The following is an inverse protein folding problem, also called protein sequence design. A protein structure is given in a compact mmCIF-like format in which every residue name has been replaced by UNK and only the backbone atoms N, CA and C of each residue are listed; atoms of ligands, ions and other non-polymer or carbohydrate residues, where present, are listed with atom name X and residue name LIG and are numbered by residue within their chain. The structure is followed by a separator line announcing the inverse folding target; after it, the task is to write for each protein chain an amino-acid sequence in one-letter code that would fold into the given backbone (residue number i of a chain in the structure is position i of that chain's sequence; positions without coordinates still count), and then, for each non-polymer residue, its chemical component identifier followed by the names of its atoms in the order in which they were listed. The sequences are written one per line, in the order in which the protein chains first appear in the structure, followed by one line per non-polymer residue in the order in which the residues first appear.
data_IF_159066677542
#
_entry.id   IF_159066677542
#
_cell.length_a   1.000
_cell.length_b   1.000
_cell.length_c   1.000
_cell.angle_alpha   90.00
_cell.angle_beta   90.00
_cell.angle_gamma   90.00
#
_symmetry.space_group_name_H-M   'P 1'
#
loop_
_entity.id
_entity.type
_entity.pdbx_description
1 polymer ?
#
# COMPACT_ATOMS: atom_id res chain seq x y z
N UNK A 1 -12.63 7.42 26.40
CA UNK A 1 -13.24 6.14 25.77
C UNK A 1 -12.39 5.09 25.54
N UNK A 2 -12.13 3.89 25.77
CA UNK A 2 -11.05 3.00 25.93
C UNK A 2 -11.45 2.53 24.37
N UNK A 3 -10.15 2.43 23.40
CA UNK A 3 -10.05 1.24 22.33
C UNK A 3 -10.47 0.21 22.33
N UNK A 4 -11.30 0.22 20.78
CA UNK A 4 -11.96 -1.52 20.63
C UNK A 4 -10.95 -2.49 20.29
N UNK A 5 -11.00 -3.75 20.95
CA UNK A 5 -10.17 -4.70 20.56
C UNK A 5 -10.06 -5.29 19.24
N UNK A 6 -10.53 -4.93 18.17
CA UNK A 6 -10.69 -4.65 16.65
C UNK A 6 -9.85 -3.62 16.73
N UNK A 7 -9.79 -2.65 16.81
CA UNK A 7 -8.75 -1.40 16.48
C UNK A 7 -7.19 -1.68 17.04
N UNK A 8 -7.52 -2.48 18.04
CA UNK A 8 -5.90 -2.47 19.32
C UNK A 8 -5.25 -3.79 18.45
N UNK A 9 -5.89 -4.63 17.38
CA UNK A 9 -5.43 -5.53 16.91
C UNK A 9 -4.76 -5.42 15.63
N UNK A 10 -6.01 -4.08 14.80
CA UNK A 10 -5.81 -3.96 13.78
C UNK A 10 -3.72 -3.07 13.86
N UNK A 11 -3.93 -2.36 14.80
CA UNK A 11 -2.71 -1.41 15.27
C UNK A 11 -1.61 -2.63 15.50
N UNK A 12 -1.96 -3.89 15.67
CA UNK A 12 -0.36 -4.60 16.31
C UNK A 12 -0.42 -5.34 15.27
N UNK A 13 -1.17 -5.78 14.20
CA UNK A 13 -0.70 -6.45 12.92
C UNK A 13 -0.09 -5.69 11.88
N UNK A 14 -0.40 -4.07 12.12
CA UNK A 14 0.35 -2.77 11.17
C UNK A 14 1.23 -2.60 11.43
N UNK A 15 1.85 -3.05 13.11
CA UNK A 15 3.40 -2.56 13.85
C UNK A 15 3.87 -3.69 13.32
N UNK A 16 3.84 -4.92 13.73
CA UNK A 16 4.52 -6.51 13.17
C UNK A 16 4.75 -6.45 11.27
N UNK A 17 3.13 -5.99 10.95
CA UNK A 17 4.06 -6.05 9.16
C UNK A 17 5.41 -4.57 9.01
N UNK A 18 5.19 -3.44 9.59
CA UNK A 18 6.13 -2.27 9.70
C UNK A 18 7.71 -3.19 9.90
N UNK A 19 7.62 -4.06 11.34
CA UNK A 19 8.89 -4.60 11.46
C UNK A 19 9.36 -5.37 10.66
N UNK A 20 8.44 -6.15 9.67
CA UNK A 20 8.61 -7.47 9.30
C UNK A 20 8.30 -7.19 7.10
N UNK A 21 8.49 -5.70 7.30
CA UNK A 21 7.74 -5.55 6.16
C UNK A 21 8.47 -6.48 4.42
N UNK A 22 10.02 -6.89 4.41
CA UNK A 22 10.44 -7.32 3.42
C UNK A 22 9.78 -8.83 3.35
N UNK A 23 9.37 -9.11 4.40
CA UNK A 23 8.95 -11.33 4.60
C UNK A 23 7.63 -11.34 4.01
N UNK A 24 6.87 -12.34 3.79
CA UNK A 24 5.89 -13.29 3.71
C UNK A 24 4.85 -12.80 4.71
N UNK A 25 5.48 -13.51 6.33
CA UNK A 25 4.84 -13.16 6.92
C UNK A 25 4.84 -11.48 7.22
N UNK A 26 5.16 -10.70 6.84
CA UNK A 26 5.03 -8.87 7.21
C UNK A 26 4.01 -9.05 6.13
N UNK A 27 3.56 -9.41 5.10
CA UNK A 27 2.55 -9.19 4.01
C UNK A 27 1.44 -10.31 4.04
N UNK A 28 1.47 -10.52 4.92
CA UNK A 28 0.21 -11.35 5.65
C UNK A 28 -0.20 -10.73 6.80
N UNK A 29 0.49 -10.07 7.64
CA UNK A 29 -0.24 -8.60 8.84
C UNK A 29 -0.42 -8.19 8.08
N UNK A 30 -0.11 -7.77 6.86
CA UNK A 30 -0.01 -5.94 6.67
C UNK A 30 -1.68 -6.37 6.44
N UNK A 31 -2.00 -7.37 5.30
CA UNK A 31 -3.06 -7.99 4.87
C UNK A 31 -4.22 -7.93 5.95
N UNK A 32 -4.10 -8.69 6.85
CA UNK A 32 -4.78 -9.19 8.32
C UNK A 32 -4.65 -7.62 8.91
N UNK A 33 -4.17 -6.72 9.36
CA UNK A 33 -4.15 -5.55 9.67
C UNK A 33 -5.28 -4.64 8.64
N UNK A 34 -4.98 -4.28 7.97
CA UNK A 34 -5.95 -3.76 6.76
C UNK A 34 -7.37 -3.90 6.58
N UNK A 35 -7.39 -5.58 6.33
CA UNK A 35 -8.69 -5.94 6.82
C UNK A 35 -9.35 -5.08 7.79
N UNK A 36 -9.12 -5.58 8.88
CA UNK A 36 -9.48 -5.19 10.15
C UNK A 36 -10.00 -3.72 9.78
N UNK A 37 -9.22 -3.04 9.33
CA UNK A 37 -9.35 -1.51 9.50
C UNK A 37 -10.76 -1.05 8.90
N UNK A 38 -10.40 -2.00 7.13
CA UNK A 38 -11.38 -2.07 6.85
C UNK A 38 -13.36 -2.23 6.93
N UNK A 39 -13.25 -3.10 8.28
CA UNK A 39 -14.25 -3.16 8.71
C UNK A 39 -14.62 -2.27 9.74
N UNK A 40 -13.76 -2.20 10.32
CA UNK A 40 -14.09 -0.79 11.54
C UNK A 40 -14.56 0.75 10.43
N UNK A 41 -13.83 0.79 9.47
CA UNK A 41 -14.67 1.97 8.41
C UNK A 41 -15.51 1.56 8.54
N UNK A 42 -15.96 0.82 8.16
CA UNK A 42 -17.31 0.46 7.39
C UNK A 42 -18.45 0.39 8.03
N UNK A 43 -18.05 0.21 10.14
CA UNK A 43 -19.03 -0.09 10.37
C UNK A 43 -19.40 1.16 11.24
N UNK A 44 -19.42 2.53 10.13
CA UNK A 44 -19.88 3.93 10.30
C UNK A 44 -19.21 5.27 10.52
N UNK A 45 -19.77 6.01 11.07
CA UNK A 45 -19.05 7.56 11.19
C UNK A 45 -18.57 7.91 12.97
N UNK A 46 -18.19 7.16 13.57
CA UNK A 46 -17.80 7.34 14.80
C UNK A 46 -16.57 8.03 15.19
N UNK A 47 -15.55 8.19 16.66
CA UNK A 47 -14.51 8.39 16.43
C UNK A 47 -13.20 7.35 16.56
N UNK A 48 -13.85 5.73 16.51
CA UNK A 48 -13.00 4.99 16.20
C UNK A 48 -12.79 4.65 14.77
N UNK A 49 -13.73 4.59 13.82
CA UNK A 49 -13.57 4.95 12.41
C UNK A 49 -12.65 5.99 12.28
N UNK A 50 -12.49 7.62 12.67
CA UNK A 50 -11.64 8.44 12.24
C UNK A 50 -10.08 7.75 12.54
N UNK A 51 -9.92 7.22 13.55
CA UNK A 51 -9.03 6.52 14.00
C UNK A 51 -8.33 6.08 13.60
N UNK A 52 -9.32 4.74 12.83
CA UNK A 52 -8.56 3.61 11.80
C UNK A 52 -8.57 4.51 10.38
N UNK A 53 -9.07 5.45 10.41
CA UNK A 53 -8.78 6.16 8.57
C UNK A 53 -7.37 6.65 8.88
N UNK A 54 -7.09 6.98 9.97
CA UNK A 54 -5.46 8.09 10.49
C UNK A 54 -4.61 6.84 10.38
N UNK A 55 -5.38 5.48 10.70
CA UNK A 55 -4.39 4.49 11.47
C UNK A 55 -3.51 3.85 9.64
N UNK A 56 -4.80 3.91 8.82
CA UNK A 56 -4.56 3.37 7.50
C UNK A 56 -3.56 4.33 6.71
N UNK A 57 -4.35 5.89 6.75
CA UNK A 57 -3.28 6.83 5.99
C UNK A 57 -1.74 6.59 6.27
N UNK A 58 -1.69 6.63 8.01
CA UNK A 58 -0.29 6.93 8.34
C UNK A 58 0.56 5.44 8.05
N UNK A 59 0.36 4.38 7.67
CA UNK A 59 0.85 3.05 7.46
C UNK A 59 1.22 3.21 5.72
N UNK A 60 -0.14 3.36 5.13
CA UNK A 60 0.00 3.96 3.53
C UNK A 60 1.27 4.66 3.31
N UNK A 61 1.28 5.30 4.20
CA UNK A 61 2.46 6.76 4.27
C UNK A 61 3.83 6.32 4.30
N UNK A 62 3.88 5.29 5.32
CA UNK A 62 5.32 4.52 5.47
C UNK A 62 5.74 3.53 4.67
N UNK A 63 5.06 2.91 4.31
CA UNK A 63 5.15 1.62 3.51
C UNK A 63 5.14 2.41 1.85
N UNK A 64 4.70 2.89 1.27
CA UNK A 64 4.67 3.81 0.15
C UNK A 64 6.33 4.52 0.29
N UNK A 65 7.05 5.44 1.10
CA UNK A 65 7.90 6.22 1.40
C UNK A 65 8.97 5.12 1.43
N UNK A 66 9.11 3.93 1.91
CA UNK A 66 9.88 2.71 2.05
C UNK A 66 10.12 1.75 0.94
N UNK A 67 8.90 1.87 0.35
CA UNK A 67 8.96 1.41 -1.15
C UNK A 67 10.17 2.13 -2.20
N UNK A 68 9.34 3.26 -2.12
CA UNK A 68 10.09 4.32 -3.23
C UNK A 68 11.76 4.56 -2.65
N UNK A 69 11.74 4.54 -1.67
CA UNK A 69 13.57 4.98 -1.07
C UNK A 69 14.27 3.24 -1.30
N UNK A 70 13.97 2.71 -1.66
CA UNK A 70 14.20 1.34 -1.79
C UNK A 70 14.41 1.09 -3.41
N UNK A 71 13.32 1.43 -4.52
CA UNK A 71 13.87 1.80 -5.46
C UNK A 71 14.82 2.85 -5.93
N UNK A 72 14.74 3.95 -5.37
CA UNK A 72 15.70 5.34 -5.39
C UNK A 72 17.01 4.23 -4.98
N UNK A 73 17.06 3.76 -4.15
CA UNK A 73 18.69 3.38 -3.36
C UNK A 73 19.25 2.56 -4.27
N UNK A 74 18.24 1.54 -4.79
CA UNK A 74 19.01 0.57 -5.95
C UNK A 74 18.36 0.02 -7.49
N UNK A 75 19.38 0.20 -8.04
CA UNK A 75 18.46 0.14 -9.19
C UNK A 75 18.48 -1.21 -10.05
N UNK A 76 18.89 -1.96 -9.34
CA UNK A 76 18.59 -3.62 -9.64
C UNK A 76 18.16 -4.41 -8.85
N UNK A 77 17.24 -3.96 -8.12
CA UNK A 77 16.26 -5.02 -7.55
C UNK A 77 15.52 -5.92 -8.57
N UNK A 78 15.90 -7.60 -8.02
CA UNK A 78 15.79 -8.23 -8.53
C UNK A 78 13.84 -8.63 -8.38
N UNK A 79 13.46 -9.08 -9.80
CA UNK A 79 12.31 -9.43 -9.81
C UNK A 79 11.33 -10.01 -8.70
N UNK A 80 11.65 -10.73 -8.13
CA UNK A 80 10.36 -11.02 -6.60
C UNK A 80 10.75 -10.02 -5.54
N UNK A 81 11.70 -9.58 -5.25
CA UNK A 81 11.45 -7.97 -4.65
C UNK A 81 10.40 -7.00 -5.13
N UNK A 82 10.73 -6.79 -6.35
CA UNK A 82 9.45 -6.12 -7.16
C UNK A 82 8.45 -6.48 -7.09
N UNK A 83 8.20 -7.60 -7.08
CA UNK A 83 6.63 -8.73 -7.12
C UNK A 83 6.14 -8.31 -5.13
N UNK A 84 6.87 -8.24 -4.81
CA UNK A 84 6.49 -8.26 -3.49
C UNK A 84 6.21 -6.84 -3.32
N UNK A 85 7.22 -5.50 -3.63
CA UNK A 85 6.18 -4.30 -3.36
C UNK A 85 4.81 -4.42 -4.23
N UNK A 86 4.70 -4.55 -5.46
CA UNK A 86 3.69 -4.21 -5.95
C UNK A 86 2.42 -5.22 -4.90
N UNK A 87 2.52 -6.53 -4.20
CA UNK A 87 2.00 -6.73 -3.46
C UNK A 87 1.52 -5.56 -2.35
N UNK A 88 2.72 -5.58 -1.76
CA UNK A 88 2.83 -4.60 -0.60
C UNK A 88 1.93 -2.88 -0.86
N UNK A 89 1.99 -2.83 -1.98
CA UNK A 89 1.23 -1.64 -2.63
C UNK A 89 -0.38 -1.48 -2.98
N UNK A 90 -0.28 -2.96 -3.53
CA UNK A 90 -2.12 -3.70 -3.92
C UNK A 90 -2.82 -3.36 -2.31
N UNK A 91 -2.09 -4.17 -1.42
CA UNK A 91 -2.63 -4.43 -0.17
C UNK A 91 -3.79 -3.37 0.52
N UNK A 92 -2.93 -2.17 0.18
CA UNK A 92 -3.63 -0.70 0.76
C UNK A 92 -4.79 -0.42 -0.21
N UNK A 93 -5.37 -1.05 -1.26
CA UNK A 93 -6.65 -1.02 -1.75
C UNK A 93 -7.99 -1.23 -1.66
N UNK A 94 -7.53 -2.46 -0.34
CA UNK A 94 -8.89 -2.74 0.39
C UNK A 94 -9.25 -1.02 1.30
N UNK A 95 -8.30 -0.44 1.58
CA UNK A 95 -8.71 0.82 2.18
C UNK A 95 -8.49 2.33 1.38
N UNK A 96 -8.40 1.92 0.41
CA UNK A 96 -8.17 3.12 -0.65
C UNK A 96 -9.11 4.46 -0.31
N UNK A 97 -10.87 4.19 -0.14
CA UNK A 97 -11.18 5.08 -0.04
C UNK A 97 -11.46 5.83 0.83
N UNK A 98 -10.46 5.19 2.00
CA UNK A 98 -10.32 6.02 3.62
C UNK A 98 -8.70 7.01 3.20
N UNK A 99 -7.85 6.81 2.11
CA UNK A 99 -6.80 7.58 2.36
C UNK A 99 -6.45 8.98 1.92
N UNK A 100 -6.19 10.03 2.04
CA UNK A 100 -5.72 11.06 1.77
C UNK A 100 -5.40 10.50 0.51
N UNK A 101 -5.88 12.24 -0.24
CA UNK A 101 -5.21 12.07 -2.13
C UNK A 101 -3.92 12.10 -2.20
N UNK A 102 -3.01 12.71 -0.85
CA UNK A 102 -1.86 12.63 -0.92
C UNK A 102 -1.20 11.01 -0.97
N UNK A 103 -1.88 9.77 -0.24
CA UNK A 103 -1.45 8.86 -0.50
C UNK A 103 -1.17 8.00 -1.54
N UNK A 104 -2.98 8.82 -2.61
CA UNK A 104 -2.69 7.60 -3.68
C UNK A 104 -1.80 9.23 -4.94
N UNK A 105 -1.04 9.93 -4.62
CA UNK A 105 -0.07 10.50 -5.21
C UNK A 105 0.95 10.03 -5.21
N UNK A 106 1.30 9.73 -3.92
CA UNK A 106 2.59 9.01 -3.44
C UNK A 106 2.04 7.20 -4.09
N UNK A 107 1.12 6.53 -4.00
CA UNK A 107 0.98 5.37 -4.58
C UNK A 107 1.27 5.14 -6.33
N UNK A 108 0.58 6.20 -6.99
CA UNK A 108 0.99 6.27 -8.50
C UNK A 108 2.53 6.52 -8.66
N UNK A 109 3.23 7.78 -7.97
CA UNK A 109 4.40 7.42 -7.98
C UNK A 109 4.98 6.43 -7.87
N UNK A 110 5.02 5.35 -6.61
CA UNK A 110 5.57 4.25 -6.49
C UNK A 110 5.25 2.78 -7.44
N UNK A 111 4.14 3.01 -8.35
CA UNK A 111 3.65 2.11 -9.12
C UNK A 111 4.49 3.01 -10.27
N UNK A 112 4.53 3.69 -10.37
CA UNK A 112 5.08 4.55 -12.32
C UNK A 112 6.48 3.45 -11.95
N UNK A 113 7.40 3.78 -11.05
CA UNK A 113 8.85 3.21 -10.72
C UNK A 113 8.43 1.82 -10.93
N UNK A 114 7.86 1.22 -10.40
CA UNK A 114 8.36 -0.27 -10.24
C UNK A 114 7.56 -1.14 -11.56
N UNK A 115 6.82 -0.26 -12.35
CA UNK A 115 6.36 -0.58 -13.90
C UNK A 115 7.81 -0.61 -14.70
N UNK A 116 8.21 0.72 -14.15
CA UNK A 116 9.37 0.86 -15.26
C UNK A 116 10.64 -0.15 -15.04
N UNK A 117 10.93 -0.26 -13.50
CA UNK A 117 11.63 -1.86 -13.46
C UNK A 117 11.60 -3.08 -13.69
N UNK A 118 10.60 -3.25 -13.14
CA UNK A 118 9.54 -4.53 -13.39
C UNK A 118 9.89 -5.37 -15.17
N UNK A 119 9.82 -4.00 -16.01
CA UNK A 119 9.55 -4.30 -17.30
C UNK A 119 10.64 -3.70 -17.93
N UNK A 120 11.35 -3.72 -17.51
CA UNK A 120 13.48 -3.61 -17.98
C UNK A 120 13.71 -4.94 -18.68
N UNK A 121 13.79 -4.54 -19.81
CA UNK A 121 14.24 -6.28 -20.40
C UNK A 121 12.96 -7.12 -21.26
N UNK A 122 11.94 -6.26 -21.10
CA UNK A 122 10.70 -6.81 -21.48
C UNK A 122 10.02 -6.34 -22.65
N UNK A 123 9.05 -6.49 -23.84
CA UNK A 123 9.00 -6.04 -24.46
C UNK A 123 8.18 -4.45 -24.69
N UNK A 124 8.28 -3.37 -25.13
CA UNK A 124 7.90 -2.16 -24.56
C UNK A 124 6.62 -1.76 -24.51
N UNK A 125 5.88 -2.76 -25.52
CA UNK A 125 4.28 -2.91 -25.36
C UNK A 125 3.75 -3.03 -24.32
N UNK A 126 4.66 -3.96 -23.37
CA UNK A 126 3.56 -4.33 -22.23
C UNK A 126 3.92 -3.45 -21.30
N UNK A 127 4.86 -3.04 -21.16
CA UNK A 127 5.61 -1.60 -20.55
C UNK A 127 3.98 -0.34 -20.99
N UNK A 128 4.21 0.07 -22.27
CA UNK A 128 3.60 0.95 -22.62
C UNK A 128 1.71 0.56 -22.03
N UNK A 129 1.23 -0.71 -21.87
CA UNK A 129 -0.22 -0.83 -21.64
C UNK A 129 -0.56 -0.92 -20.03
N UNK A 130 0.90 -1.32 -19.03
CA UNK A 130 0.81 -1.01 -17.75
C UNK A 130 0.53 0.09 -17.86
N UNK A 131 1.63 1.22 -18.13
CA UNK A 131 1.77 2.84 -18.18
C UNK A 131 0.13 3.46 -18.33
N UNK A 132 -0.31 2.86 -19.59
CA UNK A 132 -1.64 3.84 -19.89
C UNK A 132 -2.76 3.17 -18.81
N UNK A 133 -3.05 1.95 -18.30
CA UNK A 133 -3.65 1.80 -17.16
C UNK A 133 -3.62 2.68 -16.36
N UNK A 134 -2.10 2.99 -15.63
CA UNK A 134 -1.86 3.77 -14.44
C UNK A 134 -2.45 4.92 -15.02
N UNK A 135 -2.30 5.61 -15.80
CA UNK A 135 -2.68 6.63 -16.18
C UNK A 135 -4.58 6.84 -16.32
N UNK A 136 -5.09 5.93 -16.71
CA UNK A 136 -6.83 6.03 -17.00
C UNK A 136 -6.97 5.13 -15.44
N UNK A 137 -6.46 5.38 -14.52
CA UNK A 137 -6.71 5.62 -12.87
C UNK A 137 -6.48 6.71 -12.05
N UNK A 138 -5.66 7.40 -12.93
CA UNK A 138 -5.14 9.02 -12.51
C UNK A 138 -6.45 10.10 -13.06
N UNK A 139 -7.01 9.53 -13.74
CA UNK A 139 -8.17 10.76 -14.33
C UNK A 139 -9.20 9.87 -14.71
N UNK A 140 -10.14 9.94 -14.16
CA UNK A 140 -11.46 8.69 -13.50
C UNK A 140 -12.29 9.36 -14.29
N UNK A 141 -12.73 9.38 -15.64
CA UNK A 141 -13.79 10.20 -16.68
C UNK A 141 -14.98 9.99 -15.70
#
# INVERSE_FOLDING_TARGET
MPESRELAAARLCLAEAEADWASADGLTRLTDGLERLADVIAAGTNAETRTARNLAASYAGRFYARVGERLERDAQVPEPELEHYFKVVLTFDQVQQALPPAAADLKIRVVEVLIERYYEGHPPERKRAALEQLKALRDPR
#
